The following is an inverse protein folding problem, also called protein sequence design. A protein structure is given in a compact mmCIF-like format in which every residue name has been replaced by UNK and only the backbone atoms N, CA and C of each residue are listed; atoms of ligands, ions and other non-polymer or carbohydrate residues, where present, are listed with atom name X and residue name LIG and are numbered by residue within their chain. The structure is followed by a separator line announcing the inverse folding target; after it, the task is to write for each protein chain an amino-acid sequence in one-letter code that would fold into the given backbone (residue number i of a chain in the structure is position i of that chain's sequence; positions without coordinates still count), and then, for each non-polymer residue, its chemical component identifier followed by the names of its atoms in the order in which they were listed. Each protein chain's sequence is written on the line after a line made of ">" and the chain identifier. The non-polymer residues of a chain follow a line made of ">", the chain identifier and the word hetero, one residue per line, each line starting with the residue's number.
data_IF_647260161956
#
_entry.id   IF_647260161956
#
_cell.length_a   1.000
_cell.length_b   1.000
_cell.length_c   1.000
_cell.angle_alpha   90.00
_cell.angle_beta   90.00
_cell.angle_gamma   90.00
#
_symmetry.space_group_name_H-M   'P 1'
#
loop_
_entity.id
_entity.type
_entity.pdbx_description
1 polymer ?
#
# COMPACT_ATOMS: atom_id res chain seq x y z
N UNK A 1 -8.01 -0.96 25.20
CA UNK A 1 -9.00 -2.24 24.04
C UNK A 1 -7.96 -2.33 22.71
N UNK A 2 -7.55 -2.93 22.12
CA UNK A 2 -7.62 -3.32 20.68
C UNK A 2 -8.97 -3.13 20.08
N UNK A 3 -9.10 -1.97 19.26
CA UNK A 3 -10.40 -2.67 18.53
C UNK A 3 -10.68 -3.65 17.35
N UNK A 4 -12.02 -3.83 17.25
CA UNK A 4 -12.23 -5.26 16.79
C UNK A 4 -12.05 -5.47 15.18
N UNK A 5 -11.29 -4.41 14.41
CA UNK A 5 -10.84 -3.98 13.22
C UNK A 5 -9.57 -4.72 13.60
N UNK A 6 -8.43 -3.81 14.75
CA UNK A 6 -7.30 -4.63 14.92
C UNK A 6 -6.67 -5.66 15.06
N UNK A 7 -7.88 -5.90 15.81
CA UNK A 7 -7.72 -7.89 16.19
C UNK A 7 -8.18 -8.69 14.73
N UNK A 8 -8.99 -8.21 14.04
CA UNK A 8 -9.01 -8.73 12.73
C UNK A 8 -7.92 -8.94 12.02
N UNK A 9 -7.24 -7.79 11.72
CA UNK A 9 -6.17 -7.51 10.58
C UNK A 9 -4.91 -8.18 11.16
N UNK A 10 -4.59 -8.36 12.63
CA UNK A 10 -3.28 -8.71 13.55
C UNK A 10 -3.37 -10.13 12.81
N UNK A 11 -2.11 -10.66 12.49
CA UNK A 11 -1.24 -11.79 11.70
C UNK A 11 -1.73 -11.55 10.25
N UNK A 12 -2.70 -10.88 9.87
CA UNK A 12 -3.59 -11.20 8.25
C UNK A 12 -2.30 -10.80 7.62
N UNK A 13 -2.64 -11.73 6.02
CA UNK A 13 -2.04 -10.88 4.68
C UNK A 13 -3.05 -10.32 4.34
N UNK A 14 -3.26 -8.71 2.77
CA UNK A 14 -3.80 -8.13 2.71
C UNK A 14 -3.24 -7.40 1.20
N UNK A 15 -4.65 -8.27 0.42
CA UNK A 15 -3.69 -8.13 -1.24
C UNK A 15 -5.26 -7.05 -2.02
N UNK A 16 -4.36 -6.07 -2.24
CA UNK A 16 -4.89 -4.83 -2.11
C UNK A 16 -4.56 -4.91 -3.69
N UNK A 17 -6.03 -4.62 -5.06
CA UNK A 17 -6.03 -3.77 -6.32
C UNK A 17 -6.93 -2.34 -6.32
N UNK A 18 -6.11 -1.98 -7.39
CA UNK A 18 -6.26 -0.35 -7.09
C UNK A 18 -5.51 0.22 -6.02
N UNK A 19 -4.59 -0.14 -5.07
CA UNK A 19 -3.77 0.26 -4.35
C UNK A 19 -3.11 1.11 -4.40
N UNK A 20 -2.80 1.65 -6.11
CA UNK A 20 -2.20 3.34 -6.78
C UNK A 20 -3.04 4.13 -6.84
N UNK A 21 -4.52 4.39 -6.72
CA UNK A 21 -5.26 5.37 -6.56
C UNK A 21 -5.12 5.61 -5.50
N UNK A 22 -6.03 7.12 -5.52
CA UNK A 22 -6.01 7.91 -4.40
C UNK A 22 -6.40 7.71 -3.44
N UNK A 23 -7.78 6.25 -3.05
CA UNK A 23 -8.63 5.90 -1.73
C UNK A 23 -7.36 4.61 -1.83
N UNK A 24 -6.65 4.17 -2.46
CA UNK A 24 -6.20 2.63 -2.31
C UNK A 24 -4.65 2.99 -1.33
N UNK A 25 -3.97 4.76 -2.08
CA UNK A 25 -3.05 4.83 -1.13
C UNK A 25 -3.58 5.22 0.50
N UNK A 26 -4.81 5.75 1.03
CA UNK A 26 -5.18 6.25 2.08
C UNK A 26 -5.01 4.73 2.78
N UNK A 27 -5.90 3.67 2.45
CA UNK A 27 -6.41 2.72 2.95
C UNK A 27 -5.00 1.81 3.11
N UNK A 28 -3.90 1.82 2.35
CA UNK A 28 -2.38 1.46 3.16
C UNK A 28 -2.08 1.95 3.71
N UNK A 29 -2.37 3.40 4.21
CA UNK A 29 -1.45 4.15 5.26
C UNK A 29 -2.74 3.72 6.18
N UNK A 30 -3.50 4.04 6.39
CA UNK A 30 -4.80 3.20 7.61
C UNK A 30 -4.33 2.36 7.94
N UNK A 31 -3.76 1.29 7.23
CA UNK A 31 -3.88 -0.10 7.71
C UNK A 31 -2.78 0.06 8.11
N UNK A 32 -1.62 0.19 7.68
CA UNK A 32 -0.20 0.79 8.59
C UNK A 32 0.15 1.50 9.70
N UNK A 33 -0.81 2.52 9.73
CA UNK A 33 -0.59 3.46 10.94
C UNK A 33 -1.70 2.82 12.41
N UNK A 34 -2.95 2.02 11.89
CA UNK A 34 -4.05 1.59 12.66
C UNK A 34 -3.85 0.24 12.73
N UNK A 35 -3.56 -0.63 11.78
CA UNK A 35 -3.10 -2.25 12.26
C UNK A 35 -1.82 -2.42 12.40
N UNK A 36 -0.77 -2.23 13.41
CA UNK A 36 0.55 -2.67 13.26
C UNK A 36 0.51 -4.01 12.96
N UNK A 37 -0.40 -4.85 13.55
CA UNK A 37 -0.14 -6.68 13.43
C UNK A 37 -0.44 -7.32 12.38
N UNK A 38 -0.61 -6.26 11.37
CA UNK A 38 -0.81 -6.70 9.86
C UNK A 38 0.68 -7.31 9.20
N UNK A 39 0.73 -8.64 8.84
CA UNK A 39 2.10 -9.11 8.28
C UNK A 39 2.77 -8.52 7.36
N UNK A 40 1.80 -8.60 6.04
CA UNK A 40 1.84 -8.60 4.47
C UNK A 40 1.44 -7.31 4.02
N UNK A 41 1.23 -6.51 3.02
CA UNK A 41 0.17 -6.08 2.20
C UNK A 41 0.61 -6.17 0.62
N UNK A 42 0.31 -7.13 -0.03
CA UNK A 42 0.36 -7.55 -1.04
C UNK A 42 -0.71 -6.20 -2.55
N UNK A 43 0.19 -5.33 -3.28
CA UNK A 43 -0.15 -4.23 -4.31
C UNK A 43 0.24 -4.93 -5.66
N UNK A 44 -1.38 -5.08 -6.62
CA UNK A 44 -1.48 -5.35 -8.07
C UNK A 44 -1.02 -3.91 -8.39
N UNK A 45 -0.10 -3.93 -8.98
CA UNK A 45 0.40 -2.43 -9.96
C UNK A 45 0.43 -3.11 -11.42
N UNK A 46 -0.03 -2.28 -12.34
CA UNK A 46 -0.52 -2.60 -13.73
C UNK A 46 0.62 -1.95 -14.31
N UNK A 47 1.18 -1.71 -14.99
CA UNK A 47 2.18 -1.44 -16.08
C UNK A 47 1.43 0.08 -16.24
N UNK A 48 2.22 1.27 -16.68
CA UNK A 48 2.33 2.46 -16.85
C UNK A 48 2.76 2.50 -18.36
N UNK A 49 2.74 3.26 -19.59
CA UNK A 49 3.72 3.28 -20.95
C UNK A 49 4.55 4.05 -20.09
N UNK A 50 5.92 4.26 -19.88
CA UNK A 50 7.16 5.13 -20.06
C UNK A 50 7.26 5.20 -18.97
N UNK A 51 6.58 4.31 -17.60
CA UNK A 51 7.32 4.16 -16.32
C UNK A 51 7.13 2.78 -15.86
N UNK A 52 8.71 2.73 -14.88
CA UNK A 52 9.02 1.44 -14.56
C UNK A 52 8.27 0.98 -13.79
N UNK A 53 7.71 -0.44 -12.77
CA UNK A 53 6.90 -0.75 -11.96
C UNK A 53 7.76 -0.27 -10.42
N UNK A 54 9.45 -0.24 -10.31
CA UNK A 54 9.85 0.29 -9.15
C UNK A 54 9.51 1.56 -9.11
N UNK A 55 9.67 2.21 -9.95
CA UNK A 55 9.30 3.50 -9.89
C UNK A 55 7.67 3.91 -9.24
N UNK A 56 7.19 3.43 -9.76
CA UNK A 56 5.29 3.16 -9.28
C UNK A 56 5.22 2.99 -7.87
N UNK A 57 6.32 1.95 -7.23
CA UNK A 57 6.12 1.85 -6.02
C UNK A 57 6.75 3.08 -5.26
N UNK A 58 7.57 3.18 -6.03
CA UNK A 58 8.65 4.19 -5.36
C UNK A 58 7.79 5.57 -5.13
N UNK A 59 6.97 5.90 -6.03
CA UNK A 59 6.17 6.78 -6.21
C UNK A 59 5.07 6.73 -5.34
N UNK A 60 4.46 5.59 -4.41
CA UNK A 60 3.55 5.57 -3.53
C UNK A 60 3.53 5.50 -2.11
N UNK A 61 5.53 5.14 -2.17
CA UNK A 61 5.98 5.30 -0.98
C UNK A 61 6.05 7.03 -0.39
N UNK A 62 6.59 7.54 -1.90
CA UNK A 62 6.82 9.06 -1.72
C UNK A 62 5.35 10.08 -1.32
N UNK A 63 4.56 9.91 -2.28
CA UNK A 63 2.84 10.42 -2.60
C UNK A 63 2.06 9.92 -1.53
N UNK A 64 2.71 9.88 0.22
CA UNK A 64 1.94 10.09 1.04
C UNK A 64 1.01 10.98 1.05
N UNK A 65 -0.28 10.91 1.43
CA UNK A 65 -1.02 12.35 1.70
C UNK A 65 -1.14 12.54 2.94
N UNK A 66 0.24 13.16 3.02
CA UNK A 66 0.54 13.79 4.50
C UNK A 66 0.20 15.16 4.53
N UNK A 67 -0.56 15.52 4.95
CA UNK A 67 -0.95 16.76 6.16
C UNK A 67 0.06 16.67 6.96
N UNK A 68 0.90 17.39 6.24
CA UNK A 68 2.34 17.76 7.33
C UNK A 68 2.40 17.72 8.32
N UNK A 69 2.33 16.84 9.03
CA UNK A 69 2.44 16.32 10.50
C UNK A 69 3.46 15.40 11.06
N UNK A 70 3.79 14.46 10.04
CA UNK A 70 4.75 13.69 10.78
C UNK A 70 6.45 13.16 9.51
N UNK A 71 7.28 13.26 10.27
CA UNK A 71 8.47 12.93 9.17
C UNK A 71 8.90 11.37 9.03
N UNK A 72 7.71 10.64 8.74
CA UNK A 72 7.59 9.17 8.68
C UNK A 72 7.00 8.77 7.46
N UNK A 73 7.83 8.37 6.34
CA UNK A 73 7.54 7.78 5.45
C UNK A 73 7.47 6.43 5.71
N UNK A 74 6.26 5.94 4.94
CA UNK A 74 5.67 4.52 5.20
C UNK A 74 6.88 3.39 5.05
N UNK A 75 7.02 2.72 6.23
CA UNK A 75 8.30 1.28 5.72
C UNK A 75 7.82 0.47 5.19
N UNK A 76 8.06 0.59 3.50
CA UNK A 76 8.57 -0.33 2.84
C UNK A 76 8.46 -1.57 2.35
N UNK A 77 9.33 -2.40 4.00
CA UNK A 77 9.26 -3.72 4.51
C UNK A 77 8.07 -4.35 4.73
N UNK A 78 6.84 -3.75 4.64
CA UNK A 78 5.45 -4.72 4.68
C UNK A 78 4.91 -4.72 3.23
N UNK A 79 5.56 -4.11 2.42
CA UNK A 79 4.61 -3.88 1.01
C UNK A 79 5.59 -4.89 -0.33
N UNK A 80 4.49 -5.36 -0.70
CA UNK A 80 5.15 -6.58 -1.71
C UNK A 80 3.79 -5.96 -3.44
N UNK A 81 4.97 -5.31 -4.27
CA UNK A 81 4.46 -5.04 -5.72
C UNK A 81 4.42 -6.94 -6.12
N UNK A 82 2.84 -7.13 -6.44
CA UNK A 82 2.76 -8.16 -7.74
C UNK A 82 2.01 -7.46 -8.85
N UNK A 83 2.90 -8.07 -10.03
CA UNK A 83 2.55 -7.88 -11.43
C UNK A 83 1.29 -8.18 -11.74
N UNK A 84 0.58 -7.36 -12.33
CA UNK A 84 -0.51 -7.87 -13.91
C UNK A 84 0.09 -7.45 -14.65
N UNK A 85 0.17 -8.80 -15.60
CA UNK A 85 0.44 -8.26 -17.15
C UNK A 85 -0.50 -7.96 -17.81
N UNK A 86 -0.48 -6.46 -18.16
CA UNK A 86 -1.52 -5.23 -19.03
C UNK A 86 -1.80 -6.46 -20.51
N UNK A 87 -2.96 -6.57 -20.63
CA UNK A 87 -3.82 -7.01 -22.10
C UNK A 87 -3.68 -6.11 -22.62
N UNK A 88 -3.08 -6.17 -23.95
CA UNK A 88 -2.80 -5.03 -24.94
C UNK A 88 -4.29 -4.68 -25.17
N UNK A 89 -4.58 -3.78 -24.98
CA UNK A 89 -6.16 -3.22 -25.28
C UNK A 89 -5.76 -2.46 -27.15
#
# INVERSE_FOLDING_TARGET
>A
MASHITDFYNGKSIFITGGTGFVGVCLIEKLLRSCPGVKSIYLLIRPKKGKQIAERLEELTKNSIDDQRSNNSFPGSKMLAMYANSVPV
#
